data_IF_427815927285
#
_entry.id   IF_427815927285
#
_cell.length_a   1.000
_cell.length_b   1.000
_cell.length_c   1.000
_cell.angle_alpha   90.00
_cell.angle_beta   90.00
_cell.angle_gamma   90.00
#
_symmetry.space_group_name_H-M   'P 1'
#
loop_
_entity.id
_entity.type
_entity.pdbx_description
1 polymer ?
#
# COMPACT_ATOMS: atom_id res chain seq x y z
N UNK A 1 13.00 19.26 -29.20
CA UNK A 1 12.27 20.50 -28.63
C UNK A 1 11.10 20.17 -28.09
N UNK A 2 11.10 19.72 -26.89
CA UNK A 2 10.93 19.77 -25.24
C UNK A 2 10.04 20.46 -24.94
N UNK A 3 8.75 19.96 -24.62
CA UNK A 3 8.16 19.96 -23.21
C UNK A 3 7.86 19.03 -22.64
N UNK A 4 8.65 19.05 -21.36
CA UNK A 4 8.85 18.52 -20.23
C UNK A 4 7.15 18.05 -19.22
N UNK A 5 6.51 18.08 -19.95
CA UNK A 5 5.18 17.94 -18.97
C UNK A 5 5.34 17.19 -17.79
N UNK A 6 5.73 17.95 -16.87
CA UNK A 6 5.21 17.51 -15.89
C UNK A 6 5.46 16.09 -14.84
N UNK A 7 6.71 15.85 -14.61
CA UNK A 7 7.04 14.82 -13.48
C UNK A 7 6.85 15.25 -12.05
N UNK A 8 6.03 16.63 -11.61
CA UNK A 8 5.49 17.26 -10.43
C UNK A 8 3.95 16.76 -9.80
N UNK A 9 3.44 15.97 -9.80
CA UNK A 9 2.00 15.76 -9.31
C UNK A 9 1.45 14.63 -8.43
N UNK A 10 2.30 13.48 -8.50
CA UNK A 10 1.56 11.91 -8.65
C UNK A 10 1.83 12.34 -6.49
N UNK A 11 2.43 12.99 -5.85
CA UNK A 11 2.69 12.86 -4.48
C UNK A 11 2.21 14.20 -3.84
N UNK A 12 1.61 15.16 -4.77
CA UNK A 12 2.24 16.56 -3.84
C UNK A 12 0.50 16.98 -3.21
N UNK A 13 -0.10 16.97 -3.83
CA UNK A 13 -1.50 17.27 -3.24
C UNK A 13 -2.70 16.10 -2.38
N UNK A 14 -1.97 15.56 -1.54
CA UNK A 14 -2.81 14.67 -0.46
C UNK A 14 -3.14 15.25 0.66
N UNK A 15 -3.34 17.11 0.42
CA UNK A 15 -3.90 17.53 0.92
C UNK A 15 -5.63 17.67 1.45
N UNK A 16 -5.77 16.95 0.46
CA UNK A 16 -7.79 17.18 0.12
C UNK A 16 -8.47 15.63 0.66
N UNK A 17 -7.57 14.51 1.20
CA UNK A 17 -7.94 13.66 1.82
C UNK A 17 -8.81 13.25 3.18
N UNK A 18 -9.90 14.68 3.50
CA UNK A 18 -10.86 13.79 4.54
C UNK A 18 -11.58 12.58 4.22
N UNK A 19 -11.02 11.15 4.57
CA UNK A 19 -11.89 10.06 4.62
C UNK A 19 -12.90 9.45 4.55
N UNK A 20 -13.61 10.20 3.01
CA UNK A 20 -14.47 10.34 2.14
C UNK A 20 -14.90 8.97 1.36
N UNK A 21 -13.94 7.79 1.17
CA UNK A 21 -14.66 6.86 1.28
C UNK A 21 -13.15 5.52 1.47
N UNK A 22 -13.39 4.49 1.78
CA UNK A 22 -12.12 3.51 1.82
C UNK A 22 -11.98 2.88 0.27
N UNK A 23 -13.01 2.97 -0.51
CA UNK A 23 -12.96 3.11 -1.77
C UNK A 23 -11.92 3.57 -2.56
N UNK A 24 -11.77 4.83 -2.08
CA UNK A 24 -10.92 5.72 -2.78
C UNK A 24 -9.36 5.45 -2.02
N UNK A 25 -9.16 5.11 -0.90
CA UNK A 25 -8.08 4.88 -0.22
C UNK A 25 -7.51 3.37 -1.10
N UNK A 26 -8.54 2.45 -1.53
CA UNK A 26 -8.32 0.94 -1.82
C UNK A 26 -7.71 1.66 -2.91
N UNK A 27 -8.25 2.32 -4.40
CA UNK A 27 -8.29 2.69 -4.90
C UNK A 27 -6.15 3.23 -5.44
N UNK A 28 -6.12 4.30 -4.35
CA UNK A 28 -5.33 5.03 -4.28
C UNK A 28 -4.09 3.91 -4.23
N UNK A 29 -4.00 2.91 -2.83
CA UNK A 29 -3.15 2.01 -2.65
C UNK A 29 -2.49 1.35 -3.78
N UNK A 30 -3.54 0.73 -4.27
CA UNK A 30 -3.87 -0.25 -6.02
C UNK A 30 -2.70 0.26 -7.14
N UNK A 31 -2.99 1.62 -7.19
CA UNK A 31 -2.36 2.69 -8.22
C UNK A 31 -1.12 2.51 -7.79
N UNK A 32 -0.87 3.17 -6.57
CA UNK A 32 0.47 3.52 -6.21
C UNK A 32 1.49 2.07 -6.02
N UNK A 33 0.81 0.75 -6.10
CA UNK A 33 1.42 -0.37 -6.05
C UNK A 33 1.43 -1.11 -7.61
N UNK A 34 0.79 -0.58 -8.13
CA UNK A 34 0.93 -1.22 -9.21
C UNK A 34 1.76 -0.01 -10.12
N UNK A 35 1.99 1.07 -9.85
CA UNK A 35 3.38 2.11 -10.22
C UNK A 35 4.52 1.54 -9.77
N UNK A 36 4.33 1.12 -8.41
CA UNK A 36 5.50 0.56 -7.71
C UNK A 36 6.33 -0.62 -8.49
N UNK A 37 4.72 -1.41 -8.90
CA UNK A 37 5.44 -2.51 -9.67
C UNK A 37 6.37 -2.51 -11.20
N UNK A 38 5.59 -1.75 -11.96
CA UNK A 38 5.87 -1.15 -13.14
C UNK A 38 7.30 -0.02 -12.91
N UNK A 39 7.56 0.22 -11.84
CA UNK A 39 8.87 1.12 -11.67
C UNK A 39 10.16 -0.14 -12.08
N UNK A 40 10.94 0.79 -13.32
CA UNK A 40 12.06 0.20 -13.55
C UNK A 40 13.48 0.73 -13.64
N UNK A 41 12.92 1.65 -13.14
CA UNK A 41 14.10 2.89 -13.07
C UNK A 41 14.40 3.31 -11.90
N UNK A 42 15.91 3.45 -11.63
CA UNK A 42 16.53 3.87 -9.81
C UNK A 42 15.55 4.96 -9.72
N UNK A 43 15.23 5.81 -11.04
CA UNK A 43 14.39 7.24 -10.43
C UNK A 43 13.39 6.64 -9.95
N UNK A 44 12.38 6.23 -10.45
CA UNK A 44 11.14 5.74 -10.41
C UNK A 44 10.67 5.47 -9.13
N UNK A 45 11.77 4.34 -8.55
CA UNK A 45 12.21 3.94 -7.07
C UNK A 45 12.46 4.93 -5.90
N UNK A 46 13.45 5.96 -6.04
CA UNK A 46 13.58 7.05 -5.65
C UNK A 46 12.67 7.82 -5.20
N UNK A 47 11.63 7.66 -6.00
CA UNK A 47 10.36 8.56 -5.67
C UNK A 47 9.37 7.67 -4.58
N UNK A 48 9.59 6.19 -4.68
CA UNK A 48 8.72 5.33 -3.84
C UNK A 48 9.66 5.32 -2.29
N UNK A 49 10.77 6.22 -2.38
CA UNK A 49 11.82 6.02 -0.76
C UNK A 49 11.12 7.39 -0.39
N UNK A 50 10.45 8.41 -0.72
CA UNK A 50 10.13 9.31 0.02
C UNK A 50 8.78 8.93 0.89
N UNK A 51 8.68 9.26 1.84
CA UNK A 51 7.35 8.70 2.63
C UNK A 51 6.50 9.48 2.17
N UNK A 52 4.82 8.98 1.66
CA UNK A 52 3.81 9.60 1.42
C UNK A 52 3.39 10.08 2.41
N UNK A 53 2.34 11.42 2.06
CA UNK A 53 1.80 11.66 3.01
C UNK A 53 0.42 10.71 3.82
N UNK A 54 0.35 11.11 5.11
CA UNK A 54 -0.56 10.12 5.87
C UNK A 54 -2.14 10.55 5.25
N UNK A 55 -2.73 9.49 4.65
CA UNK A 55 -4.12 9.20 4.15
C UNK A 55 -5.51 9.53 5.34
N UNK A 56 -4.77 10.17 6.48
CA UNK A 56 -5.93 10.35 7.68
C UNK A 56 -6.18 9.18 8.09
N UNK A 57 -6.34 7.53 7.90
CA UNK A 57 -6.67 6.33 8.32
C UNK A 57 -5.37 5.55 8.47
N UNK A 58 -5.23 5.11 9.92
CA UNK A 58 -4.01 4.13 10.22
C UNK A 58 -3.70 3.03 9.46
N UNK A 59 -5.24 2.40 9.53
CA UNK A 59 -5.32 1.22 8.44
C UNK A 59 -4.77 1.31 7.26
N UNK A 60 -4.71 2.25 6.32
CA UNK A 60 -4.68 2.43 4.65
C UNK A 60 -2.60 2.85 4.81
N UNK A 61 -2.44 3.40 5.77
CA UNK A 61 -1.02 3.58 6.12
C UNK A 61 -0.17 2.67 6.21
N UNK A 62 -0.90 2.01 7.41
CA UNK A 62 -0.32 0.45 8.19
C UNK A 62 -0.04 -0.57 6.48
N UNK A 63 -1.31 -0.67 5.89
CA UNK A 63 -0.93 -1.22 4.92
C UNK A 63 -0.06 -0.35 3.54
N UNK A 64 0.25 0.38 3.23
CA UNK A 64 0.63 0.95 2.40
C UNK A 64 2.05 0.86 2.84
N UNK A 65 2.71 0.95 4.15
CA UNK A 65 4.23 1.00 4.24
C UNK A 65 4.38 -0.41 4.45
N UNK A 66 3.49 -1.35 4.92
CA UNK A 66 3.94 -2.58 4.76
C UNK A 66 3.83 -3.64 3.28
N UNK A 67 3.26 -3.18 2.55
CA UNK A 67 3.15 -3.28 1.09
C UNK A 67 4.68 -2.84 0.48
N UNK A 68 4.71 -1.33 0.10
CA UNK A 68 6.09 -1.21 -0.30
C UNK A 68 7.17 -1.38 0.12
N UNK A 69 7.19 -1.85 1.67
CA UNK A 69 8.19 -2.70 2.35
C UNK A 69 8.64 -3.80 1.64
N UNK A 70 7.30 -5.05 1.85
CA UNK A 70 7.21 -6.12 1.07
C UNK A 70 8.27 -6.42 -0.60
N UNK A 71 7.43 -5.34 -1.28
CA UNK A 71 7.99 -5.26 -2.99
C UNK A 71 9.64 -4.66 -2.78
N UNK A 72 10.11 -4.17 -2.07
CA UNK A 72 11.03 -3.24 -1.81
C UNK A 72 12.27 -4.06 -1.51
N UNK A 73 11.74 -4.91 -0.74
CA UNK A 73 12.80 -6.36 -0.29
C UNK A 73 12.56 -7.39 -0.81
N UNK A 74 11.81 -7.74 -2.11
CA UNK A 74 11.47 -8.60 -2.84
C UNK A 74 12.69 -8.82 -4.17
N UNK A 75 12.90 -7.18 -4.17
CA UNK A 75 13.56 -6.35 -5.13
C UNK A 75 15.07 -6.64 -4.55
N UNK A 76 14.94 -7.24 -3.94
CA UNK A 76 16.92 -6.50 -3.53
C UNK A 76 16.79 -5.06 -2.93
N UNK A 77 16.49 -4.31 -2.67
CA UNK A 77 15.92 -2.44 -2.90
C UNK A 77 16.00 -2.15 -1.27
N UNK A 78 16.83 -0.96 -1.10
CA UNK A 78 16.84 -0.63 0.17
C UNK A 78 15.56 -0.18 0.36
N UNK A 79 14.71 -0.37 1.97
CA UNK A 79 13.46 -0.35 2.28
C UNK A 79 13.59 1.04 3.41
N UNK A 80 13.24 2.14 3.11
CA UNK A 80 12.92 2.97 3.67
C UNK A 80 12.57 2.79 4.90
N UNK A 81 12.90 3.90 6.16
CA UNK A 81 12.52 3.81 7.36
C UNK A 81 10.61 4.09 7.75
N UNK A 82 10.51 4.90 6.99
CA UNK A 82 8.88 5.15 7.23
C UNK A 82 7.94 3.89 6.86
N UNK A 83 8.39 3.11 6.12
CA UNK A 83 7.83 1.85 5.61
C UNK A 83 7.46 0.74 6.85
N UNK A 84 7.91 1.26 8.49
CA UNK A 84 8.15 0.20 9.83
C UNK A 84 6.89 0.95 10.40
N UNK A 85 5.99 0.76 9.75
CA UNK A 85 4.40 1.94 10.44
C UNK A 85 4.07 0.50 11.47
N UNK A 86 3.39 0.89 12.61
CA UNK A 86 3.15 -0.04 14.06
C UNK A 86 2.03 -0.95 13.55
N UNK A 87 1.90 -1.88 13.59
CA UNK A 87 0.44 -2.75 13.60
C UNK A 87 -0.45 -2.24 13.90
N UNK A 88 -1.60 -2.59 13.21
CA UNK A 88 -3.04 -2.60 13.78
C UNK A 88 -3.25 -2.81 15.00
N UNK A 89 -4.34 -2.04 15.76
CA UNK A 89 -4.79 -2.55 17.38
C UNK A 89 -5.73 -3.94 17.12
N UNK A 90 -6.25 -3.90 15.75
CA UNK A 90 -7.34 -5.57 15.44
C UNK A 90 -6.60 -5.69 14.23
N UNK A 91 -7.31 -6.80 14.19
CA UNK A 91 -7.27 -7.98 12.50
C UNK A 91 -8.14 -7.19 11.26
N UNK A 92 -7.39 -6.70 10.86
CA UNK A 92 -8.56 -5.78 9.56
C UNK A 92 -7.98 -6.73 7.88
N UNK A 93 -9.20 -6.64 7.53
CA UNK A 93 -9.38 -7.25 6.18
C UNK A 93 -9.77 -6.03 4.91
N UNK A 94 -8.96 -5.50 3.98
CA UNK A 94 -9.01 -4.35 3.41
C UNK A 94 -10.95 -5.04 2.51
N UNK A 95 -11.16 -3.45 2.33
CA UNK A 95 -12.43 -3.83 1.78
C UNK A 95 -13.31 -4.51 1.91
N UNK A 96 -13.78 -5.64 3.40
CA UNK A 96 -14.67 -5.96 3.75
C UNK A 96 -15.85 -5.23 4.41
N UNK A 97 -17.36 -5.29 3.65
CA UNK A 97 -17.87 -4.85 3.93
C UNK A 97 -18.65 -6.02 4.97
N UNK A 98 -19.53 -5.79 6.48
CA UNK A 98 -19.60 -6.51 6.96
C UNK A 98 -19.13 -7.91 7.22
N UNK A 99 -19.43 -8.69 8.17
CA UNK A 99 -18.61 -9.85 8.87
C UNK A 99 -19.01 -10.93 7.73
N UNK A 100 -17.70 -11.28 7.41
CA UNK A 100 -16.61 -12.05 6.62
C UNK A 100 -16.69 -13.57 6.96
N UNK A 101 -17.50 -14.19 6.15
CA UNK A 101 -17.47 -16.11 6.27
C UNK A 101 -16.03 -16.69 7.07
N UNK A 102 -16.26 -17.70 8.55
CA UNK A 102 -15.37 -17.82 9.13
C UNK A 102 -13.97 -18.37 8.25
N UNK A 103 -14.61 -19.43 7.34
CA UNK A 103 -13.79 -20.02 6.54
C UNK A 103 -13.07 -19.58 5.46
N UNK A 104 -13.88 -18.88 4.78
CA UNK A 104 -12.77 -17.76 3.74
C UNK A 104 -11.79 -16.84 4.62
N UNK A 105 -12.10 -15.94 5.54
CA UNK A 105 -11.09 -15.73 6.13
C UNK A 105 -10.20 -16.37 7.18
N UNK A 106 -10.12 -17.93 7.34
CA UNK A 106 -8.71 -19.14 7.14
C UNK A 106 -8.36 -19.01 6.00
N UNK A 107 -8.85 -19.27 5.34
CA UNK A 107 -8.22 -19.15 3.57
C UNK A 107 -7.26 -17.86 3.19
N UNK A 108 -7.73 -16.75 3.38
CA UNK A 108 -7.33 -15.37 3.13
C UNK A 108 -6.22 -15.51 3.95
N UNK A 109 -6.23 -15.61 5.36
CA UNK A 109 -4.96 -15.94 6.38
C UNK A 109 -4.26 -16.73 6.33
N UNK A 110 -4.28 -18.09 5.57
CA UNK A 110 -3.53 -19.02 4.75
C UNK A 110 -2.57 -18.54 3.97
N UNK A 111 -3.28 -17.61 3.22
CA UNK A 111 -2.78 -17.07 1.85
C UNK A 111 -2.09 -15.36 2.13
N UNK A 112 -2.07 -15.24 3.37
CA UNK A 112 -1.37 -13.74 3.74
C UNK A 112 0.02 -13.82 3.95
N UNK A 113 0.80 -13.18 3.56
CA UNK A 113 2.27 -12.84 3.86
C UNK A 113 2.71 -12.96 5.20
N UNK A 114 3.56 -13.46 5.39
CA UNK A 114 4.02 -13.34 6.88
C UNK A 114 4.27 -11.59 7.56
N UNK A 115 4.65 -10.98 6.57
CA UNK A 115 4.79 -9.68 7.23
C UNK A 115 3.66 -8.69 6.80
N UNK A 116 2.37 -8.91 6.62
CA UNK A 116 1.03 -8.15 6.49
C UNK A 116 0.49 -8.79 7.77
N UNK A 117 0.48 -10.46 8.09
CA UNK A 117 -0.10 -10.84 9.35
C UNK A 117 0.75 -10.43 10.76
N UNK A 118 1.81 -9.96 10.69
CA UNK A 118 2.75 -9.39 12.00
C UNK A 118 1.65 -7.83 12.07
N UNK A 119 1.51 -7.26 11.07
CA UNK A 119 0.78 -6.04 10.68
C UNK A 119 -0.87 -5.80 11.56
N UNK A 120 -1.36 -6.77 11.23
CA UNK A 120 -2.82 -7.54 11.55
C UNK A 120 -3.60 -7.23 10.25
N UNK A 121 -3.19 -7.31 9.44
CA UNK A 121 -3.46 -7.00 8.05
C UNK A 121 -3.62 -8.45 7.04
N UNK A 122 -4.79 -8.81 6.82
CA UNK A 122 -5.43 -10.09 5.83
C UNK A 122 -5.57 -9.63 4.67
N UNK A 123 -4.57 -9.76 4.16
CA UNK A 123 -4.97 -9.46 2.55
C UNK A 123 -3.74 -10.30 1.60
N UNK A 124 -4.10 -10.97 0.51
CA UNK A 124 -2.86 -11.20 -0.54
C UNK A 124 -2.34 -9.94 -1.21
N UNK A 125 -1.24 -10.27 -1.69
CA UNK A 125 -0.22 -9.28 -2.51
C UNK A 125 -0.99 -9.45 -3.80
N UNK A 126 -1.53 -10.53 -4.39
CA UNK A 126 -2.50 -10.59 -5.47
C UNK A 126 -3.47 -9.38 -5.75
N UNK A 127 -3.70 -9.11 -4.15
CA UNK A 127 -5.15 -8.59 -4.60
C UNK A 127 -4.81 -7.01 -4.88
N UNK A 128 -3.57 -6.72 -4.63
CA UNK A 128 -2.74 -5.52 -5.35
C UNK A 128 -2.05 -5.50 -6.42
N UNK A 129 -1.97 -5.59 -7.27
CA UNK A 129 -0.62 -6.04 -7.94
C UNK A 129 -1.53 -6.37 -9.22
N UNK A 130 -3.03 -6.80 -9.47
CA UNK A 130 -3.69 -7.19 -10.62
C UNK A 130 -4.37 -5.60 -11.36
N UNK A 131 -3.48 -5.33 -12.02
CA UNK A 131 -3.67 -3.88 -12.93
C UNK A 131 -3.38 -4.89 -14.24
#
# INVERSE_FOLDING_TARGET
>A
MTRTLNRMGVMADRKLLTARSAAAAIRLATEALAHLARATTSEEIQDFVRAPGSTGDQRFDTLLATLTRLHLSERGTPVPEWTDAPPLAREWLPGATGQPIPEWLAIVRAQTPALLLRKNILSRVQDWTAA
#
